data_IF_274261273056
#
_entry.id   IF_274261273056
#
_cell.length_a   1.000
_cell.length_b   1.000
_cell.length_c   1.000
_cell.angle_alpha   90.00
_cell.angle_beta   90.00
_cell.angle_gamma   90.00
#
_symmetry.space_group_name_H-M   'P 1'
#
loop_
_entity.id
_entity.type
_entity.pdbx_description
1 polymer ?
#
# COMPACT_ATOMS: atom_id res chain seq x y z
N UNK A 1 12.73 -23.38 -38.67
CA UNK A 1 11.56 -22.69 -38.89
C UNK A 1 9.72 -23.47 -38.05
N UNK A 2 9.97 -22.68 -36.78
CA UNK A 2 8.63 -23.67 -36.25
C UNK A 2 8.30 -22.47 -35.31
N UNK A 3 7.75 -21.48 -35.93
CA UNK A 3 6.50 -20.33 -35.17
C UNK A 3 5.53 -21.64 -34.51
N UNK A 4 5.76 -22.06 -33.55
CA UNK A 4 4.18 -21.95 -32.59
C UNK A 4 4.02 -20.66 -32.54
N UNK A 5 2.52 -20.52 -33.39
CA UNK A 5 1.64 -19.77 -32.97
C UNK A 5 0.89 -20.07 -31.59
N UNK A 6 1.74 -19.52 -30.60
CA UNK A 6 0.84 -19.51 -29.41
C UNK A 6 -0.15 -19.04 -29.27
N UNK A 7 -1.50 -19.48 -28.60
CA UNK A 7 -2.46 -18.71 -29.03
C UNK A 7 -2.30 -17.48 -27.94
N UNK A 8 -3.47 -16.47 -28.22
CA UNK A 8 -3.56 -15.14 -28.09
C UNK A 8 -3.91 -15.06 -26.96
N UNK A 9 -4.10 -15.92 -26.14
CA UNK A 9 -4.77 -16.11 -24.42
C UNK A 9 -3.78 -16.45 -23.86
N UNK A 10 -2.33 -17.42 -24.33
CA UNK A 10 -1.56 -17.51 -23.67
C UNK A 10 -0.36 -16.04 -23.44
N UNK A 11 -0.49 -15.56 -24.29
CA UNK A 11 0.38 -13.78 -24.41
C UNK A 11 -0.24 -12.98 -23.13
N UNK A 12 -1.69 -13.07 -22.95
CA UNK A 12 -2.22 -12.20 -21.50
C UNK A 12 -1.78 -12.48 -20.60
N UNK A 13 -2.20 -14.07 -20.35
CA UNK A 13 -1.71 -14.31 -19.12
C UNK A 13 -0.41 -14.44 -18.36
N UNK A 14 0.61 -14.65 -19.45
CA UNK A 14 1.84 -14.52 -18.77
C UNK A 14 2.73 -12.83 -18.99
N UNK A 15 1.98 -11.88 -19.46
CA UNK A 15 1.89 -10.32 -19.63
C UNK A 15 1.70 -10.11 -17.98
N UNK A 16 0.88 -10.38 -17.31
CA UNK A 16 -0.01 -9.91 -15.95
C UNK A 16 1.37 -10.24 -14.94
N UNK A 17 1.84 -11.64 -14.61
CA UNK A 17 2.82 -11.83 -13.60
C UNK A 17 2.59 -11.16 -12.21
N UNK A 18 3.96 -9.98 -12.25
CA UNK A 18 4.20 -9.38 -10.76
C UNK A 18 3.17 -8.42 -10.63
N UNK A 19 2.17 -7.91 -11.64
CA UNK A 19 0.67 -7.55 -11.25
C UNK A 19 0.09 -7.61 -10.32
N UNK A 20 0.00 -9.12 -10.94
CA UNK A 20 -1.35 -9.42 -10.31
C UNK A 20 -0.89 -10.01 -8.40
N UNK A 21 0.76 -9.90 -8.19
CA UNK A 21 0.92 -10.07 -6.84
C UNK A 21 0.53 -8.55 -6.20
N UNK A 22 0.73 -7.60 -7.05
CA UNK A 22 0.82 -6.50 -6.57
C UNK A 22 -0.69 -6.11 -6.23
N UNK A 23 -1.51 -6.75 -7.06
CA UNK A 23 -2.94 -6.77 -6.86
C UNK A 23 -3.39 -7.16 -5.64
N UNK A 24 -2.80 -8.71 -5.09
CA UNK A 24 -3.55 -9.28 -4.50
C UNK A 24 -3.12 -8.88 -3.47
N UNK A 25 -1.62 -8.26 -3.19
CA UNK A 25 -1.40 -7.83 -1.84
C UNK A 25 -2.05 -6.11 -1.50
N UNK A 26 -2.45 -5.39 -2.62
CA UNK A 26 -2.81 -4.17 -2.22
C UNK A 26 -4.41 -4.58 -1.57
N UNK A 27 -4.77 -5.46 -2.61
CA UNK A 27 -6.85 -5.67 -2.01
C UNK A 27 -6.61 -6.27 -0.26
N UNK A 28 -5.34 -7.58 -0.35
CA UNK A 28 -5.73 -8.57 1.15
C UNK A 28 -4.86 -7.56 2.42
N UNK A 29 -4.02 -6.50 2.20
CA UNK A 29 -2.95 -6.07 3.22
C UNK A 29 -3.96 -4.45 3.18
N UNK A 30 -3.83 -3.73 2.12
CA UNK A 30 -4.61 -2.68 2.75
C UNK A 30 -5.74 -2.21 3.59
N UNK A 31 -6.49 -2.68 2.66
CA UNK A 31 -8.23 -2.73 3.59
C UNK A 31 -8.40 -2.75 4.71
N UNK A 32 -7.48 -3.72 5.25
CA UNK A 32 -6.91 -4.80 6.93
C UNK A 32 -6.50 -3.99 7.46
N UNK A 33 -5.50 -3.26 6.72
CA UNK A 33 -4.44 -1.73 7.69
C UNK A 33 -5.22 -0.84 7.98
N UNK A 34 -6.09 -0.13 7.02
CA UNK A 34 -6.96 1.40 6.88
C UNK A 34 -8.27 0.36 8.15
N UNK A 35 -8.74 -0.54 7.94
CA UNK A 35 -9.81 -0.70 8.92
C UNK A 35 -8.84 -0.59 10.32
N UNK A 36 -7.66 -1.42 10.68
CA UNK A 36 -7.15 -1.39 11.64
C UNK A 36 -6.62 0.01 12.37
N UNK A 37 -6.16 0.67 11.24
CA UNK A 37 -5.62 1.85 11.69
C UNK A 37 -7.07 2.98 12.17
N UNK A 38 -8.18 2.66 11.53
CA UNK A 38 -9.64 3.69 11.96
C UNK A 38 -9.92 2.81 13.05
N UNK A 39 -9.96 1.81 13.47
CA UNK A 39 -10.35 1.33 14.74
C UNK A 39 -9.68 1.82 15.93
N UNK A 40 -8.00 1.62 15.70
CA UNK A 40 -6.82 2.07 16.82
C UNK A 40 -6.97 3.63 17.32
N UNK A 41 -7.21 4.15 15.90
CA UNK A 41 -7.43 6.13 16.48
C UNK A 41 -8.60 6.16 16.78
N UNK A 42 -10.38 5.03 16.51
CA UNK A 42 -11.24 5.46 17.56
C UNK A 42 -11.07 5.19 18.69
N UNK A 43 -9.77 4.25 19.38
CA UNK A 43 -10.04 4.19 20.55
C UNK A 43 -8.96 5.42 21.14
N UNK A 44 -8.22 6.01 20.93
CA UNK A 44 -7.59 6.61 21.49
C UNK A 44 -8.77 8.40 21.47
N UNK A 45 -8.62 8.43 20.39
CA UNK A 45 -9.62 9.67 19.70
C UNK A 45 -10.59 9.71 19.40
N UNK A 46 -11.43 8.80 19.77
CA UNK A 46 -12.94 8.56 19.79
C UNK A 46 -13.24 9.61 20.58
N UNK A 47 -13.33 9.94 21.65
CA UNK A 47 -13.74 10.64 22.75
C UNK A 47 -13.89 12.05 22.16
N UNK A 48 -13.46 12.48 20.77
CA UNK A 48 -13.85 13.84 20.01
C UNK A 48 -14.28 13.41 18.96
N UNK A 49 -15.79 13.33 18.92
CA UNK A 49 -17.08 13.63 18.27
C UNK A 49 -16.48 13.50 16.82
N UNK A 50 -16.04 14.62 16.18
CA UNK A 50 -15.57 14.76 14.34
C UNK A 50 -14.65 14.14 14.40
N UNK A 51 -13.23 13.65 14.94
CA UNK A 51 -12.18 12.73 14.47
C UNK A 51 -12.74 11.22 14.91
N UNK A 52 -13.51 10.85 15.51
CA UNK A 52 -13.40 9.76 15.37
C UNK A 52 -14.79 9.30 13.85
N UNK A 53 -15.40 9.94 13.70
CA UNK A 53 -16.29 9.76 12.43
C UNK A 53 -15.30 9.79 11.54
N UNK A 54 -14.39 11.22 11.28
CA UNK A 54 -13.26 11.44 10.42
C UNK A 54 -12.17 10.24 10.01
N UNK A 55 -11.79 9.69 11.14
CA UNK A 55 -11.02 8.47 11.19
C UNK A 55 -11.56 7.34 9.87
N UNK A 56 -13.26 6.65 10.00
CA UNK A 56 -13.89 6.08 9.35
C UNK A 56 -13.84 6.25 8.14
N UNK A 57 -14.54 7.34 7.77
CA UNK A 57 -15.13 7.81 6.69
C UNK A 57 -13.00 7.68 5.52
N UNK A 58 -12.39 8.19 6.20
CA UNK A 58 -11.19 8.77 5.74
C UNK A 58 -10.42 6.95 5.02
N UNK A 59 -10.22 6.52 6.17
CA UNK A 59 -10.17 4.69 5.76
C UNK A 59 -11.50 4.14 5.06
N UNK A 60 -12.28 4.51 4.65
CA UNK A 60 -13.30 3.73 3.87
C UNK A 60 -13.04 4.66 2.50
N UNK A 61 -12.79 5.50 2.44
CA UNK A 61 -12.18 6.17 0.86
C UNK A 61 -10.88 6.03 0.37
N UNK A 62 -9.94 5.84 1.07
CA UNK A 62 -9.24 4.80 1.17
C UNK A 62 -8.87 3.60 0.70
N UNK A 63 -10.13 2.52 1.21
CA UNK A 63 -10.19 1.48 0.79
C UNK A 63 -10.87 1.15 -0.83
N UNK A 64 -12.00 2.05 -1.12
CA UNK A 64 -12.41 2.50 -2.42
C UNK A 64 -11.27 3.09 -3.27
N UNK A 65 -10.32 4.02 -3.20
CA UNK A 65 -9.14 4.12 -3.90
C UNK A 65 -8.28 3.30 -3.80
N UNK A 66 -8.26 2.00 -3.05
CA UNK A 66 -7.50 0.58 -3.38
C UNK A 66 -7.76 -0.16 -4.63
N UNK A 67 -9.33 -0.32 -4.12
CA UNK A 67 -10.07 -0.99 -5.04
C UNK A 67 -10.14 -0.39 -6.54
N UNK A 68 -10.61 0.49 -6.45
CA UNK A 68 -10.26 1.91 -7.60
C UNK A 68 -8.93 1.57 -8.37
N UNK A 69 -7.47 1.71 -7.83
CA UNK A 69 -6.12 1.30 -8.16
C UNK A 69 -6.17 -0.21 -8.68
N UNK A 70 -6.83 -1.22 -8.13
CA UNK A 70 -6.76 -2.60 -8.09
C UNK A 70 -7.34 -2.81 -10.12
N UNK A 71 -8.64 -2.14 -9.78
CA UNK A 71 -8.92 -2.17 -11.06
C UNK A 71 -8.38 -2.09 -12.32
N UNK A 72 -7.75 -0.22 -12.21
CA UNK A 72 -6.71 0.27 -13.31
C UNK A 72 -5.66 -0.59 -13.48
N UNK A 73 -5.10 -1.66 -12.40
CA UNK A 73 -3.57 -2.36 -12.61
C UNK A 73 -3.97 -3.30 -13.31
N UNK A 74 -5.23 -3.84 -13.04
CA UNK A 74 -5.24 -5.53 -13.49
C UNK A 74 -6.26 -5.49 -14.93
N UNK A 75 -6.45 -4.06 -15.37
CA UNK A 75 -7.12 -3.68 -16.62
C UNK A 75 -6.26 -3.38 -17.91
N UNK A 76 -4.66 -2.89 -17.20
CA UNK A 76 -3.68 -1.97 -17.62
C UNK A 76 -3.73 -0.66 -18.53
N UNK A 77 -5.18 -0.04 -17.97
CA UNK A 77 -5.53 0.99 -18.74
C UNK A 77 -4.18 1.51 -18.84
N UNK A 78 -4.27 2.57 -19.86
CA UNK A 78 -3.23 3.62 -20.14
C UNK A 78 -2.50 4.47 -19.46
N UNK A 79 -3.07 4.58 -18.27
CA UNK A 79 -1.82 5.18 -17.10
C UNK A 79 -2.10 4.08 -16.13
N UNK A 80 -1.50 2.36 -16.48
CA UNK A 80 -1.89 2.10 -15.15
C UNK A 80 -0.81 2.34 -14.58
N UNK A 81 0.94 2.42 -14.73
CA UNK A 81 1.94 2.41 -13.94
C UNK A 81 2.12 3.73 -13.29
N UNK A 82 1.21 5.15 -13.84
CA UNK A 82 1.02 6.14 -13.22
C UNK A 82 -0.35 6.38 -12.23
N UNK A 83 -0.77 5.56 -12.04
CA UNK A 83 -2.37 4.84 -11.33
C UNK A 83 -1.21 4.52 -10.00
N UNK A 84 -0.60 3.22 -10.13
CA UNK A 84 -0.13 2.37 -9.28
C UNK A 84 0.97 3.07 -8.93
N UNK A 85 2.09 4.33 -9.12
CA UNK A 85 3.10 5.04 -8.16
C UNK A 85 2.52 6.38 -7.42
N UNK A 86 1.26 7.09 -8.16
CA UNK A 86 0.61 7.61 -7.46
C UNK A 86 0.16 7.19 -6.12
N UNK A 87 -1.05 6.29 -5.69
CA UNK A 87 -1.11 5.10 -5.31
C UNK A 87 -0.37 4.63 -4.52
N UNK A 88 0.62 4.88 -4.51
CA UNK A 88 1.61 3.99 -3.59
C UNK A 88 2.87 5.12 -2.68
N UNK A 89 2.50 6.37 -3.27
CA UNK A 89 3.14 7.50 -2.89
C UNK A 89 2.26 7.89 -1.46
N UNK A 90 0.75 8.07 -2.09
CA UNK A 90 -0.41 7.96 -1.30
C UNK A 90 -0.49 7.39 -0.06
N UNK A 91 -0.44 6.00 -0.55
CA UNK A 91 -0.58 4.71 0.55
C UNK A 91 0.73 4.82 1.35
N UNK A 92 1.64 5.16 0.96
CA UNK A 92 3.21 5.57 1.99
C UNK A 92 2.42 6.89 3.28
N UNK A 93 2.17 7.93 2.60
CA UNK A 93 1.48 8.76 3.29
C UNK A 93 1.39 8.49 4.20
N UNK A 94 -0.40 7.83 3.80
CA UNK A 94 -1.35 7.54 4.26
C UNK A 94 -0.92 6.98 5.86
N UNK A 95 -0.25 5.46 5.15
CA UNK A 95 -0.05 4.95 6.19
C UNK A 95 1.43 5.44 7.07
N UNK A 96 2.00 5.94 6.88
CA UNK A 96 3.12 6.52 8.22
C UNK A 96 1.85 7.56 8.71
N UNK A 97 1.26 8.52 8.13
CA UNK A 97 0.46 9.34 9.69
C UNK A 97 -0.29 8.80 10.05
N UNK A 98 -1.23 7.78 9.94
CA UNK A 98 -2.01 6.97 10.40
C UNK A 98 -1.30 6.31 11.60
N UNK A 99 -0.10 6.12 11.20
CA UNK A 99 0.99 4.98 12.15
C UNK A 99 1.34 5.67 13.60
N UNK A 100 2.06 6.87 12.72
CA UNK A 100 3.02 7.94 13.97
C UNK A 100 1.70 8.19 14.69
N UNK A 101 0.49 8.86 14.35
CA UNK A 101 -0.64 9.26 15.29
C UNK A 101 -0.76 7.84 16.56
N UNK A 102 -1.18 6.84 15.68
CA UNK A 102 -1.41 6.37 16.22
C UNK A 102 -0.28 5.21 17.72
N UNK A 103 1.22 5.65 16.97
CA UNK A 103 2.28 5.05 17.99
C UNK A 103 2.61 6.33 18.89
N UNK A 104 2.39 7.66 18.77
CA UNK A 104 2.18 8.91 19.73
C UNK A 104 1.15 8.49 20.91
N UNK A 105 -0.12 7.87 20.21
CA UNK A 105 -1.38 7.64 21.52
C UNK A 105 -1.12 6.98 21.98
N UNK A 106 -0.04 5.50 21.95
CA UNK A 106 0.17 4.18 22.65
C UNK A 106 0.77 5.07 23.90
N UNK A 107 2.32 5.63 23.29
CA UNK A 107 3.42 6.29 23.81
C UNK A 107 2.79 6.92 25.53
N UNK A 108 1.64 7.59 24.95
CA UNK A 108 0.56 8.67 25.67
C UNK A 108 0.28 7.99 26.77
N UNK A 109 -0.49 7.32 26.28
CA UNK A 109 -2.00 6.23 27.18
C UNK A 109 -1.41 5.06 27.65
N UNK A 110 -0.48 4.28 27.07
CA UNK A 110 -0.02 3.00 27.80
C UNK A 110 1.28 2.69 28.62
N UNK A 111 1.23 2.34 29.03
CA UNK A 111 2.65 1.82 30.42
C UNK A 111 3.20 0.55 29.93
N UNK A 112 4.08 1.05 28.68
CA UNK A 112 4.61 0.45 27.84
C UNK A 112 6.00 -0.08 28.38
N UNK A 113 6.87 0.32 29.14
CA UNK A 113 8.03 0.20 29.88
C UNK A 113 8.00 -0.31 31.26
N UNK A 114 8.55 -1.38 31.42
CA UNK A 114 8.88 -1.90 32.51
C UNK A 114 9.29 -2.99 32.52
N UNK A 115 9.15 -3.94 33.19
CA UNK A 115 9.79 -5.52 34.04
C UNK A 115 8.49 -6.49 33.47
N UNK A 116 7.76 -6.33 33.12
CA UNK A 116 6.07 -7.19 33.13
C UNK A 116 6.06 -7.88 31.55
N UNK A 117 5.90 -9.03 31.65
CA UNK A 117 5.59 -10.08 30.58
C UNK A 117 5.04 -9.10 28.95
N UNK A 118 4.48 -8.11 29.02
CA UNK A 118 4.00 -7.02 27.97
C UNK A 118 4.75 -5.84 27.54
N UNK A 119 5.83 -5.99 28.45
CA UNK A 119 6.35 -4.31 28.68
C UNK A 119 7.73 -4.84 28.24
N UNK A 120 8.31 -3.59 27.69
CA UNK A 120 9.84 -3.18 27.03
C UNK A 120 10.56 -3.14 28.04
N UNK A 121 11.90 -3.81 27.83
CA UNK A 121 12.60 -3.46 28.91
C UNK A 121 13.41 -2.03 28.98
N UNK A 122 13.13 -1.07 27.65
CA UNK A 122 13.74 0.09 27.38
C UNK A 122 13.10 0.72 26.33
N UNK A 123 12.94 2.01 26.53
CA UNK A 123 12.32 3.13 25.89
C UNK A 123 13.05 3.02 24.34
N UNK A 124 14.34 2.41 24.29
CA UNK A 124 15.36 2.45 22.71
C UNK A 124 14.57 0.95 22.24
N UNK A 125 14.74 -0.22 23.11
CA UNK A 125 13.56 -1.27 22.32
C UNK A 125 12.39 -0.95 22.20
N UNK A 126 11.73 -0.23 22.84
CA UNK A 126 10.18 0.32 22.28
C UNK A 126 10.37 0.62 21.03
N UNK A 127 11.04 1.90 20.84
CA UNK A 127 11.34 2.40 19.82
C UNK A 127 11.81 1.92 18.64
N UNK A 128 12.44 0.65 18.54
CA UNK A 128 13.33 -0.29 17.60
C UNK A 128 12.03 -1.04 17.10
N UNK A 129 11.35 -1.90 18.30
CA UNK A 129 10.21 -2.68 18.08
C UNK A 129 8.86 -1.93 17.34
N UNK A 130 7.99 -0.80 18.16
CA UNK A 130 7.07 0.12 17.52
C UNK A 130 7.31 0.79 16.57
N UNK A 131 8.04 1.37 16.37
CA UNK A 131 8.48 2.86 15.29
C UNK A 131 9.60 1.97 13.79
N UNK A 132 10.72 1.73 14.47
CA UNK A 132 12.03 2.22 13.51
C UNK A 132 11.28 0.49 12.81
N UNK A 133 11.23 -0.36 13.15
CA UNK A 133 10.89 -1.26 12.40
C UNK A 133 9.92 -1.87 11.46
N UNK A 134 8.70 -1.25 11.77
CA UNK A 134 7.15 -1.45 11.23
C UNK A 134 7.21 0.34 9.82
N UNK A 135 8.22 0.98 10.13
CA UNK A 135 8.32 2.28 9.38
C UNK A 135 9.15 1.69 8.35
N UNK A 136 10.30 1.00 8.19
CA UNK A 136 11.26 0.41 7.72
C UNK A 136 10.40 -0.46 6.50
N UNK A 137 9.34 -1.39 7.27
CA UNK A 137 8.48 -2.19 6.59
C UNK A 137 7.48 -1.66 5.28
N UNK A 138 7.13 -0.68 6.02
CA UNK A 138 6.35 0.49 5.02
C UNK A 138 7.50 0.87 3.86
N UNK A 139 8.07 1.61 4.41
CA UNK A 139 8.89 2.35 3.04
C UNK A 139 9.82 1.35 2.50
N UNK A 140 10.32 -0.10 2.81
CA UNK A 140 11.12 -0.52 1.99
C UNK A 140 9.90 -1.63 1.00
N UNK A 141 8.73 -1.69 1.62
CA UNK A 141 7.86 -2.20 0.34
C UNK A 141 7.15 -1.22 -0.63
N UNK A 142 6.95 -0.13 -0.26
CA UNK A 142 6.38 1.24 -1.51
C UNK A 142 7.82 1.17 -1.97
N UNK A 143 8.98 1.44 -1.53
CA UNK A 143 10.03 1.79 -2.37
C UNK A 143 10.64 0.93 -3.77
N UNK A 144 10.37 -0.74 -3.77
CA UNK A 144 10.59 -1.62 -3.95
C UNK A 144 9.58 -1.67 -5.23
N UNK A 145 8.08 -1.61 -4.82
CA UNK A 145 7.08 -1.01 -6.43
C UNK A 145 7.37 -0.10 -6.93
N UNK A 146 7.32 0.92 -6.13
CA UNK A 146 7.45 2.01 -6.39
C UNK A 146 9.05 2.21 -7.94
N UNK A 147 9.67 1.10 -7.46
CA UNK A 147 11.02 0.90 -8.42
C UNK A 147 10.36 0.06 -9.39
N UNK A 148 10.22 -0.97 -8.92
CA UNK A 148 9.14 -2.02 -10.12
C UNK A 148 8.37 -1.22 -11.39
N UNK A 149 7.24 -0.20 -10.57
CA UNK A 149 6.32 0.51 -11.97
C UNK A 149 7.00 1.36 -12.42
N UNK A 150 8.61 2.03 -12.00
CA UNK A 150 9.54 2.83 -12.65
C UNK A 150 10.20 2.22 -13.88
N UNK A 151 11.43 0.79 -13.26
CA UNK A 151 12.10 0.28 -14.20
C UNK A 151 11.74 -0.66 -15.02
N UNK A 152 10.49 -1.40 -14.89
CA UNK A 152 10.12 -2.46 -15.65
C UNK A 152 9.66 -2.56 -16.82
N UNK A 153 10.58 -3.05 -17.82
CA UNK A 153 10.38 -3.02 -19.35
C UNK A 153 9.12 -3.56 -19.56
N UNK A 154 8.64 -4.24 -18.82
CA UNK A 154 6.55 -4.19 -19.02
C UNK A 154 6.00 -3.02 -18.60
N UNK A 155 6.30 -2.25 -17.77
CA UNK A 155 5.75 -0.90 -18.10
C UNK A 155 6.21 0.05 -18.75
N UNK A 156 7.29 0.13 -19.22
CA UNK A 156 7.61 0.75 -20.36
C UNK A 156 7.65 0.15 -21.63
N UNK A 157 7.41 -0.93 -21.98
CA UNK A 157 6.83 -1.67 -23.23
C UNK A 157 5.24 -1.48 -23.22
N UNK A 158 4.81 -0.97 -22.42
CA UNK A 158 3.00 -0.71 -22.60
C UNK A 158 3.03 0.50 -23.30
N UNK A 159 3.93 1.62 -22.44
CA UNK A 159 3.81 2.60 -23.31
C UNK A 159 4.49 3.13 -24.59
N UNK A 160 5.41 2.19 -24.63
CA UNK A 160 6.36 2.64 -26.45
C UNK A 160 5.13 1.65 -27.02
N UNK A 161 4.05 0.28 -27.60
CA UNK A 161 3.42 -0.18 -28.11
C UNK A 161 2.50 0.53 -28.35
N UNK A 162 2.20 2.05 -27.32
CA UNK A 162 1.39 3.19 -27.49
C UNK A 162 2.00 4.00 -28.23
N UNK A 163 2.88 4.65 -28.37
CA UNK A 163 3.27 5.71 -28.85
C UNK A 163 3.97 5.52 -30.25
N UNK A 164 3.20 4.11 -30.90
CA UNK A 164 3.50 3.88 -32.10
C UNK A 164 2.10 3.60 -33.24
N UNK A 165 0.74 3.37 -31.83
CA UNK A 165 -0.27 3.29 -31.91
C UNK A 165 -0.86 4.68 -32.80
N UNK A 166 -0.46 5.60 -31.86
CA UNK A 166 -1.35 7.36 -32.06
C UNK A 166 -0.54 8.02 -33.15
N UNK A 167 0.84 7.56 -33.91
CA UNK A 167 1.62 7.58 -34.58
C UNK A 167 1.11 7.25 -36.28
N UNK A 168 0.18 6.63 -36.52
CA UNK A 168 -0.71 5.46 -37.19
C UNK A 168 -2.33 6.29 -37.51
#
# INVERSE_FOLDING_TARGET
>A
MNSEFRKPFEYREDNKGLLILFIIMILGIDPLQSLSFASQEYKYMGHIPILGVLFFVIGGIFILYTIYTAVVVFRMKENFSCAAKKYIIIRTLYSVLNYLIIFFNILKKENLIGNSADQYESFGKMIVGELVVPLLYILSFSLAWYLYFTFSKRCRNAKMHKDMKDKT
#
